data_IF_793972693080
#
_entry.id   IF_793972693080
#
_cell.length_a   1.000
_cell.length_b   1.000
_cell.length_c   1.000
_cell.angle_alpha   90.00
_cell.angle_beta   90.00
_cell.angle_gamma   90.00
#
_symmetry.space_group_name_H-M   'P 1'
#
loop_
_entity.id
_entity.type
_entity.pdbx_description
1 polymer ?
#
# COMPACT_ATOMS: atom_id res chain seq x y z
N UNK A 1 14.66 9.17 6.45
CA UNK A 1 14.84 9.56 4.80
C UNK A 1 14.46 11.25 4.58
N UNK A 2 15.48 11.98 4.08
CA UNK A 2 14.60 13.23 3.89
C UNK A 2 13.99 13.36 2.44
N UNK A 3 13.34 14.84 2.58
CA UNK A 3 12.75 15.30 1.56
C UNK A 3 13.49 15.52 0.08
N UNK A 4 15.12 15.84 0.02
CA UNK A 4 16.01 15.83 -1.03
C UNK A 4 15.74 14.44 -1.26
N UNK A 5 16.26 13.41 -0.34
CA UNK A 5 16.46 11.59 -0.74
C UNK A 5 14.83 11.46 -1.43
N UNK A 6 14.02 11.71 -1.26
CA UNK A 6 12.40 11.16 -1.70
C UNK A 6 12.73 12.35 -3.78
N UNK A 7 12.93 13.26 -3.26
CA UNK A 7 12.93 14.17 -4.78
C UNK A 7 14.34 13.87 -5.39
N UNK A 8 15.47 13.37 -5.55
CA UNK A 8 16.21 12.57 -5.76
C UNK A 8 15.74 11.62 -6.39
N UNK A 9 15.10 10.00 -5.85
CA UNK A 9 14.43 9.05 -6.19
C UNK A 9 13.23 9.41 -7.14
N UNK A 10 12.59 10.26 -6.78
CA UNK A 10 11.33 10.47 -7.80
C UNK A 10 12.02 10.70 -9.05
N UNK A 11 12.98 12.04 -8.97
CA UNK A 11 13.96 12.13 -10.90
C UNK A 11 13.55 10.84 -11.44
N UNK A 12 14.58 9.41 -10.87
CA UNK A 12 15.00 8.31 -11.26
C UNK A 12 13.54 7.53 -11.86
N UNK A 13 13.13 7.38 -10.72
CA UNK A 13 12.37 6.19 -10.51
C UNK A 13 10.31 6.66 -11.12
N UNK A 14 9.95 7.84 -10.84
CA UNK A 14 9.11 8.38 -11.06
C UNK A 14 8.11 9.06 -9.78
N UNK A 15 7.28 9.93 -9.56
CA UNK A 15 6.61 10.67 -8.48
C UNK A 15 6.36 9.25 -7.19
N UNK A 16 6.78 9.56 -6.13
CA UNK A 16 6.03 8.26 -4.72
C UNK A 16 4.55 8.14 -4.54
N UNK A 17 3.61 9.12 -4.74
CA UNK A 17 2.39 9.32 -4.93
C UNK A 17 2.49 9.49 -6.62
N UNK A 18 1.17 8.88 -6.98
CA UNK A 18 0.52 9.09 -8.56
C UNK A 18 -0.65 8.26 -8.83
N UNK A 19 -1.56 8.54 -9.80
CA UNK A 19 -2.45 7.95 -10.66
C UNK A 19 -2.21 8.13 -11.91
N UNK A 20 -2.29 6.49 -12.18
CA UNK A 20 -2.05 5.91 -13.73
C UNK A 20 -3.72 5.51 -14.26
N UNK A 21 -3.90 6.04 -15.52
CA UNK A 21 -4.89 5.33 -16.04
C UNK A 21 -4.16 4.56 -17.52
N UNK A 22 -4.41 3.17 -17.06
CA UNK A 22 -4.55 2.30 -18.29
C UNK A 22 -5.22 1.06 -18.87
N UNK A 23 -5.99 1.57 -20.03
CA UNK A 23 -6.51 -0.05 -20.35
C UNK A 23 -7.66 0.65 -19.98
N UNK A 24 -8.31 1.49 -19.09
CA UNK A 24 -9.45 2.34 -18.31
C UNK A 24 -9.46 1.73 -16.57
N UNK A 25 -8.66 0.90 -16.36
CA UNK A 25 -8.53 0.74 -14.68
C UNK A 25 -7.20 1.91 -14.80
N UNK A 26 -7.49 2.05 -13.17
CA UNK A 26 -7.43 3.34 -12.91
C UNK A 26 -6.08 2.85 -11.47
N UNK A 27 -5.25 2.88 -11.55
CA UNK A 27 -3.89 2.42 -10.40
C UNK A 27 -3.52 3.93 -9.42
N UNK A 28 -3.80 3.87 -8.22
CA UNK A 28 -3.78 4.69 -7.31
C UNK A 28 -2.39 3.74 -6.73
N UNK A 29 -1.17 4.72 -6.96
CA UNK A 29 -0.17 4.42 -5.79
C UNK A 29 0.25 5.11 -4.92
N UNK A 30 0.75 5.17 -3.68
CA UNK A 30 0.28 6.11 -2.69
C UNK A 30 2.03 5.77 -1.69
N UNK A 31 2.64 6.59 -1.09
CA UNK A 31 3.93 6.29 -0.39
C UNK A 31 3.09 6.10 0.92
N UNK A 32 2.64 5.00 1.18
CA UNK A 32 2.08 4.22 2.61
C UNK A 32 3.19 4.19 3.79
N UNK A 33 4.34 4.03 3.21
CA UNK A 33 5.26 3.99 4.15
C UNK A 33 5.79 5.16 4.73
N UNK A 34 5.50 6.70 4.11
CA UNK A 34 5.33 8.15 4.28
C UNK A 34 4.40 8.59 4.97
N UNK A 35 3.20 7.81 5.11
CA UNK A 35 1.55 8.02 5.35
C UNK A 35 1.87 7.49 7.09
N UNK A 36 1.91 6.34 7.02
CA UNK A 36 2.24 5.20 7.99
C UNK A 36 2.85 5.12 9.28
N UNK A 37 4.39 4.88 8.70
CA UNK A 37 5.31 5.23 9.49
C UNK A 37 5.82 6.00 10.11
N UNK A 38 6.66 6.48 11.29
CA UNK A 38 7.36 7.33 11.77
C UNK A 38 8.46 7.85 11.16
N UNK A 39 8.34 8.19 9.83
CA UNK A 39 9.39 8.47 8.87
C UNK A 39 9.79 9.95 9.44
N UNK A 40 11.04 9.78 9.03
CA UNK A 40 12.12 11.24 10.55
C UNK A 40 12.03 12.03 9.54
N UNK A 41 11.25 12.41 8.15
CA UNK A 41 11.41 13.82 7.70
C UNK A 41 9.34 13.93 7.93
N UNK A 42 9.38 15.04 8.89
CA UNK A 42 7.60 15.72 8.72
C UNK A 42 7.44 16.21 7.41
N UNK A 43 8.22 16.44 6.47
CA UNK A 43 7.90 16.99 4.89
C UNK A 43 7.55 15.70 4.26
N UNK A 44 7.97 14.75 4.03
CA UNK A 44 7.97 13.97 3.27
C UNK A 44 6.76 13.21 3.92
N UNK A 45 6.13 13.08 4.87
CA UNK A 45 4.71 13.16 5.66
C UNK A 45 4.02 13.77 5.19
N UNK A 46 4.16 15.32 5.47
CA UNK A 46 2.82 15.93 4.29
C UNK A 46 3.27 16.09 2.88
N UNK A 47 4.21 16.03 2.02
CA UNK A 47 3.95 15.33 0.55
C UNK A 47 2.80 14.52 0.74
N UNK A 48 3.31 13.59 0.90
CA UNK A 48 2.25 11.95 1.29
C UNK A 48 0.56 12.73 0.97
N UNK A 49 0.54 12.86 2.65
CA UNK A 49 -0.41 13.44 2.86
C UNK A 49 -1.51 14.18 2.38
N UNK A 50 -0.95 15.44 1.73
CA UNK A 50 -1.08 16.51 0.73
C UNK A 50 -1.92 16.20 -0.56
N UNK A 51 -0.87 14.75 -1.08
CA UNK A 51 -1.22 14.50 -2.09
C UNK A 51 -2.21 13.96 -2.03
N UNK A 52 -2.70 12.62 -1.09
CA UNK A 52 -3.95 11.96 -1.03
C UNK A 52 -5.45 12.76 -0.33
N UNK A 53 -4.80 13.97 0.41
CA UNK A 53 -6.19 14.91 0.28
C UNK A 53 -6.67 15.93 -0.63
N UNK A 54 -5.65 15.64 -1.79
CA UNK A 54 -5.98 16.66 -3.09
C UNK A 54 -6.28 15.72 -3.83
N UNK A 55 -6.82 14.67 -4.03
CA UNK A 55 -7.57 13.66 -4.56
C UNK A 55 -8.87 13.81 -4.41
N UNK A 56 -9.79 13.46 -5.47
CA UNK A 56 -11.27 13.93 -5.31
C UNK A 56 -11.44 12.58 -5.67
N UNK A 57 -11.43 11.11 -4.88
CA UNK A 57 -11.48 9.70 -4.63
C UNK A 57 -13.02 9.46 -5.65
N UNK A 58 -14.02 10.42 -5.28
CA UNK A 58 -15.62 9.78 -5.60
C UNK A 58 -15.51 10.10 -6.92
N UNK A 59 -14.97 11.12 -7.84
CA UNK A 59 -15.02 12.25 -9.03
C UNK A 59 -13.79 11.01 -10.09
N UNK A 60 -12.77 10.27 -9.33
CA UNK A 60 -11.73 9.35 -9.50
C UNK A 60 -12.50 8.07 -10.26
N UNK A 61 -13.46 7.96 -8.92
CA UNK A 61 -14.04 6.11 -9.37
C UNK A 61 -15.19 6.72 -10.03
N UNK A 62 -15.91 7.12 -10.58
CA UNK A 62 -17.10 7.84 -10.96
C UNK A 62 -16.54 7.72 -13.13
N UNK A 63 -15.32 8.03 -13.02
CA UNK A 63 -14.65 8.32 -14.26
C UNK A 63 -13.69 7.09 -14.70
N UNK A 64 -13.33 6.23 -13.61
CA UNK A 64 -12.87 4.78 -13.89
C UNK A 64 -13.89 4.18 -14.28
N UNK A 65 -14.12 3.56 -16.08
CA UNK A 65 -14.56 2.29 -16.13
C UNK A 65 -14.37 0.76 -15.72
N UNK A 66 -13.05 0.20 -15.16
CA UNK A 66 -12.48 -0.83 -15.26
C UNK A 66 -12.65 -0.32 -13.44
N UNK A 67 -11.50 -1.04 -13.28
CA UNK A 67 -10.68 -1.01 -11.62
C UNK A 67 -10.58 -0.32 -11.53
N UNK A 68 -10.21 -0.24 -9.76
CA UNK A 68 -9.41 1.07 -9.18
C UNK A 68 -8.71 -0.10 -8.12
N UNK A 69 -7.34 0.08 -8.45
CA UNK A 69 -6.35 -0.49 -8.42
C UNK A 69 -5.08 -0.03 -7.53
N UNK A 70 -5.65 0.02 -6.01
CA UNK A 70 -4.53 0.45 -5.08
C UNK A 70 -3.35 -0.08 -4.89
N UNK A 71 -1.92 0.49 -4.68
CA UNK A 71 -0.74 0.19 -4.94
C UNK A 71 -0.30 0.74 -3.34
N UNK A 72 0.65 -0.04 -2.77
CA UNK A 72 1.38 -0.21 -1.21
C UNK A 72 2.48 -0.69 -1.55
N UNK A 73 3.58 -0.37 -0.52
CA UNK A 73 4.71 -1.03 -0.60
C UNK A 73 4.18 -2.04 0.65
N UNK A 74 3.93 -1.54 2.33
CA UNK A 74 3.64 -2.43 2.73
C UNK A 74 2.34 -3.12 3.07
N UNK A 75 1.46 -4.27 3.18
CA UNK A 75 0.55 -4.52 2.81
C UNK A 75 -0.38 -3.73 4.06
N UNK A 76 -1.85 -4.14 3.36
CA UNK A 76 -2.74 -3.53 4.07
C UNK A 76 -2.81 -4.37 5.97
N UNK A 77 -3.33 -3.71 6.93
CA UNK A 77 -3.59 -4.31 7.93
C UNK A 77 -3.97 -5.54 8.34
N UNK A 78 -3.22 -6.68 8.54
CA UNK A 78 -3.83 -7.71 9.18
C UNK A 78 -3.05 -8.73 10.00
N UNK A 79 -3.31 -9.17 10.65
CA UNK A 79 -2.98 -10.00 12.27
C UNK A 79 -1.33 -10.99 11.49
N UNK A 80 -1.56 -11.62 11.03
CA UNK A 80 -0.90 -13.16 10.10
C UNK A 80 -1.42 -13.14 9.03
N UNK A 81 -0.98 -14.65 8.34
CA UNK A 81 -1.28 -14.67 6.84
C UNK A 81 -1.69 -15.92 7.01
N UNK A 82 -2.57 -16.54 7.77
CA UNK A 82 -3.79 -17.86 8.41
C UNK A 82 -4.76 -17.17 7.07
N UNK A 83 -5.36 -16.48 7.14
CA UNK A 83 -6.25 -16.20 5.43
C UNK A 83 -5.61 -15.94 4.34
N UNK A 84 -4.58 -15.94 3.85
CA UNK A 84 -3.94 -16.02 2.73
C UNK A 84 -3.99 -16.89 1.85
N UNK A 85 -4.61 -17.54 1.96
CA UNK A 85 -4.68 -18.81 0.57
C UNK A 85 -4.33 -20.04 0.74
N UNK A 86 -4.47 -20.84 0.00
CA UNK A 86 -3.63 -21.97 -0.25
C UNK A 86 -2.12 -21.98 -0.35
N UNK A 87 -2.19 -21.48 -1.38
CA UNK A 87 -0.57 -21.16 -1.51
C UNK A 87 0.29 -20.19 -0.94
N UNK A 88 -0.01 -19.88 0.08
CA UNK A 88 0.83 -19.25 1.24
C UNK A 88 1.09 -20.51 2.60
N UNK A 89 0.01 -21.51 2.38
CA UNK A 89 -0.29 -22.31 3.31
C UNK A 89 1.10 -23.54 2.63
N UNK A 90 1.26 -23.82 1.32
CA UNK A 90 2.16 -24.42 0.97
C UNK A 90 3.45 -23.64 0.43
N UNK A 91 3.78 -22.29 0.99
CA UNK A 91 5.10 -21.64 1.10
C UNK A 91 6.01 -22.43 1.76
N UNK A 92 7.38 -22.73 1.82
CA UNK A 92 8.42 -22.81 2.18
C UNK A 92 9.48 -22.41 2.41
N UNK A 93 10.41 -22.12 3.06
CA UNK A 93 12.28 -22.03 2.93
C UNK A 93 12.51 -21.35 2.44
N UNK A 94 12.37 -19.92 2.62
CA UNK A 94 13.09 -18.51 1.89
C UNK A 94 13.95 -17.47 3.37
N UNK A 95 14.67 -17.31 2.52
CA UNK A 95 15.40 -16.16 3.48
C UNK A 95 15.19 -15.91 4.78
N UNK A 96 13.79 -14.41 4.24
CA UNK A 96 13.11 -13.90 5.11
C UNK A 96 11.69 -14.61 5.57
N UNK A 97 12.00 -15.68 5.07
CA UNK A 97 10.75 -16.97 5.97
C UNK A 97 9.86 -16.45 7.20
N UNK A 98 8.51 -15.58 7.41
CA UNK A 98 8.12 -16.16 8.29
C UNK A 98 6.85 -17.23 8.04
N UNK A 99 6.83 -17.80 9.13
CA UNK A 99 5.56 -18.91 9.22
C UNK A 99 3.95 -17.92 8.85
N UNK A 100 3.25 -18.60 8.11
CA UNK A 100 1.71 -17.89 8.18
C UNK A 100 1.02 -17.79 9.37
N UNK A 101 1.39 -17.98 10.63
CA UNK A 101 0.78 -17.67 11.72
C UNK A 101 1.64 -16.61 13.46
N UNK A 102 3.00 -16.60 11.88
CA UNK A 102 3.89 -15.46 12.74
C UNK A 102 2.59 -13.89 12.41
N UNK A 103 2.87 -13.15 13.51
CA UNK A 103 1.85 -12.09 14.39
C UNK A 103 2.67 -10.79 13.81
N UNK A 104 1.77 -10.21 12.77
CA UNK A 104 2.60 -9.07 12.59
C UNK A 104 2.57 -7.42 13.42
N UNK A 105 3.65 -6.94 13.40
CA UNK A 105 3.71 -5.69 14.02
C UNK A 105 3.35 -4.49 12.93
N UNK A 106 2.41 -3.48 13.42
CA UNK A 106 2.13 -2.37 12.87
C UNK A 106 3.40 -1.46 12.29
N UNK A 107 3.35 -1.07 11.15
CA UNK A 107 4.64 0.21 10.83
C UNK A 107 5.88 -0.65 10.57
N UNK A 108 5.81 -2.07 10.28
CA UNK A 108 6.72 -2.91 10.48
C UNK A 108 6.61 -3.63 9.56
N UNK A 109 5.55 -4.70 9.45
CA UNK A 109 5.23 -5.84 8.65
C UNK A 109 3.93 -5.65 7.68
N UNK A 110 2.94 -4.88 8.56
CA UNK A 110 1.94 -3.80 8.14
C UNK A 110 1.82 -2.77 8.14
N UNK A 111 0.65 -2.27 7.39
CA UNK A 111 -0.38 -0.34 7.75
C UNK A 111 -0.86 -0.46 9.20
N UNK A 112 -0.73 0.39 9.99
CA UNK A 112 -1.67 0.62 10.91
C UNK A 112 -3.12 0.09 10.61
N UNK A 113 -4.05 0.27 11.63
CA UNK A 113 -5.06 -0.51 11.49
C UNK A 113 -6.14 0.89 10.93
N UNK A 114 -5.48 1.67 11.24
CA UNK A 114 -6.27 3.36 11.05
C UNK A 114 -6.21 3.45 9.37
N UNK A 115 -4.88 3.94 9.30
CA UNK A 115 -4.54 4.01 8.21
C UNK A 115 -4.91 3.19 6.85
N UNK A 116 -4.79 1.90 7.34
CA UNK A 116 -5.83 0.96 6.07
C UNK A 116 -7.19 1.09 6.16
N UNK A 117 -7.69 1.51 7.30
CA UNK A 117 -9.40 1.56 7.15
C UNK A 117 -9.46 3.42 6.11
N UNK A 118 -8.62 4.34 6.70
CA UNK A 118 -9.02 5.16 5.79
C UNK A 118 -8.89 4.84 4.53
N UNK A 119 -7.51 3.95 3.86
CA UNK A 119 -7.10 4.58 2.62
C UNK A 119 -8.55 3.23 2.06
N UNK A 120 -8.87 2.39 2.29
CA UNK A 120 -10.21 1.68 1.84
C UNK A 120 -11.36 2.41 1.57
N UNK A 121 -11.86 3.63 2.84
CA UNK A 121 -12.75 4.20 2.65
C UNK A 121 -12.86 5.09 1.72
N UNK A 122 -11.59 6.10 1.38
CA UNK A 122 -11.23 7.00 1.05
C UNK A 122 -11.33 6.54 -0.62
N UNK A 123 -10.30 5.60 -1.02
CA UNK A 123 -9.86 5.00 -2.02
C UNK A 123 -10.95 3.93 -3.25
N UNK A 124 -11.42 3.34 -2.22
CA UNK A 124 -12.42 2.32 -2.71
C UNK A 124 -12.07 1.45 -3.81
N UNK A 125 -10.98 1.09 -3.46
CA UNK A 125 -10.20 -0.20 -4.62
C UNK A 125 -11.34 -1.50 -4.90
N UNK A 126 -11.01 -1.75 -6.20
CA UNK A 126 -11.59 -3.35 -6.22
C UNK A 126 -10.28 -4.27 -6.01
N UNK A 127 -9.03 -3.91 -5.99
CA UNK A 127 -7.75 -4.46 -5.91
C UNK A 127 -6.48 -3.81 -5.08
N UNK A 128 -6.26 -4.05 -4.33
CA UNK A 128 -4.99 -3.70 -3.45
C UNK A 128 -3.65 -4.65 -3.84
N UNK A 129 -2.75 -4.31 -4.15
CA UNK A 129 -1.34 -4.90 -4.44
C UNK A 129 -0.14 -4.48 -3.68
N UNK A 130 0.42 -5.29 -2.94
CA UNK A 130 1.35 -4.81 -1.73
C UNK A 130 2.47 -5.88 -1.95
N UNK A 131 3.48 -5.34 -0.92
CA UNK A 131 4.83 -6.83 -0.86
C UNK A 131 5.25 -6.70 0.18
N UNK A 132 6.74 -6.19 0.53
CA UNK A 132 7.24 -6.01 1.72
C UNK A 132 7.37 -7.69 2.71
N UNK A 133 6.28 -7.93 2.96
CA UNK A 133 6.44 -9.46 3.67
C UNK A 133 6.87 -10.50 3.03
N UNK A 134 7.79 -10.51 1.85
CA UNK A 134 8.71 -11.33 1.27
C UNK A 134 7.85 -12.50 1.17
N UNK A 135 6.41 -12.61 1.15
CA UNK A 135 5.69 -13.89 1.52
C UNK A 135 4.01 -13.69 0.29
N UNK A 136 3.88 -14.81 -0.14
CA UNK A 136 2.63 -15.07 -0.79
C UNK A 136 1.61 -14.67 -0.15
N UNK A 137 0.40 -13.55 -0.52
CA UNK A 137 -0.66 -13.83 0.19
C UNK A 137 -2.05 -13.13 -0.93
N UNK A 138 -3.06 -14.28 -0.65
CA UNK A 138 -4.28 -13.71 -1.72
C UNK A 138 -5.39 -13.75 -0.61
N UNK A 139 -5.29 -12.07 0.09
CA UNK A 139 -6.28 -11.98 1.28
C UNK A 139 -7.45 -11.78 0.78
N UNK A 140 -8.71 -12.06 1.36
CA UNK A 140 -10.00 -11.13 0.93
C UNK A 140 -10.57 -10.69 2.04
N UNK A 141 -10.53 -9.24 1.64
CA UNK A 141 -11.36 -8.03 2.99
C UNK A 141 -12.56 -8.30 2.59
N UNK A 142 -13.30 -8.43 3.83
CA UNK A 142 -14.35 -8.82 4.46
C UNK A 142 -15.81 -8.00 3.64
#
# INVERSE_FOLDING_TARGET
MRIEDLKRYEVTFGEANRIDEIGGHTFVRLNTMALDADVASRAVKTEAKSFLESVNFEDLRARTTGSVVLLTHLPLFRVDDLQCGEERLREAGHVTYEHPGFKYETHHHVLSRELSTELLAKVRPDLVFSGHTHAWCAYKLP
#
